data_IF_374858817471
#
_entry.id   IF_374858817471
#
_cell.length_a   1.000
_cell.length_b   1.000
_cell.length_c   1.000
_cell.angle_alpha   90.00
_cell.angle_beta   90.00
_cell.angle_gamma   90.00
#
_symmetry.space_group_name_H-M   'P 1'
#
loop_
_entity.id
_entity.type
_entity.pdbx_description
1 polymer ?
#
# COMPACT_ATOMS: atom_id res chain seq x y z
N UNK A 1 -7.86 7.24 16.19
CA UNK A 1 -6.98 7.52 15.54
C UNK A 1 -5.80 7.20 16.34
N UNK A 2 -4.69 6.24 15.26
CA UNK A 2 -3.41 5.53 15.67
C UNK A 2 -3.15 6.49 15.51
N UNK A 3 -1.10 6.52 16.14
CA UNK A 3 0.11 7.58 15.56
C UNK A 3 0.28 6.82 14.37
N UNK A 4 0.29 5.41 14.28
CA UNK A 4 0.31 5.20 12.52
C UNK A 4 -0.69 5.60 11.71
N UNK A 5 -1.80 5.68 11.76
CA UNK A 5 -2.87 6.62 11.13
C UNK A 5 -2.80 7.92 10.77
N UNK A 6 -2.72 8.45 11.81
CA UNK A 6 -2.20 9.94 11.83
C UNK A 6 -0.80 10.34 10.71
N UNK A 7 0.12 9.32 10.95
CA UNK A 7 1.21 9.77 10.29
C UNK A 7 1.00 8.79 8.89
N UNK A 8 -0.30 8.35 8.36
CA UNK A 8 -0.77 7.50 7.16
C UNK A 8 -1.52 8.63 6.54
N UNK A 9 -1.68 9.55 7.02
CA UNK A 9 -3.09 10.90 7.17
C UNK A 9 -2.04 12.24 6.57
N UNK A 10 -1.14 12.21 7.35
CA UNK A 10 0.12 13.37 6.77
C UNK A 10 0.38 13.12 5.21
N UNK A 11 0.73 11.94 5.33
CA UNK A 11 1.71 11.49 3.71
C UNK A 11 0.60 11.58 2.88
N UNK A 12 -0.62 11.32 2.90
CA UNK A 12 -1.71 10.99 1.95
C UNK A 12 -1.76 12.19 1.86
N UNK A 13 -2.04 13.27 2.52
CA UNK A 13 -2.17 14.63 2.68
C UNK A 13 -1.28 15.31 1.67
N UNK A 14 0.16 15.41 2.50
CA UNK A 14 0.74 15.93 1.41
C UNK A 14 1.26 15.45 0.42
N UNK A 15 0.89 14.55 -0.06
CA UNK A 15 1.07 13.90 -1.65
C UNK A 15 -0.11 14.33 -2.33
N UNK A 16 -1.47 14.47 -2.31
CA UNK A 16 -2.32 15.13 -2.82
C UNK A 16 -2.18 16.12 -2.85
N UNK A 17 -1.58 16.98 -2.40
CA UNK A 17 -1.15 18.42 -2.09
C UNK A 17 0.09 19.24 -2.60
N UNK A 18 0.58 18.05 -3.58
CA UNK A 18 1.70 18.31 -4.12
C UNK A 18 3.10 18.47 -3.48
N UNK A 19 2.66 18.25 -1.86
CA UNK A 19 3.91 18.50 -1.27
C UNK A 19 4.93 17.95 -0.81
N UNK A 20 5.90 17.73 -2.05
CA UNK A 20 6.45 16.32 -2.18
C UNK A 20 8.14 16.65 -0.65
N UNK A 21 8.11 18.05 -0.68
CA UNK A 21 9.16 18.43 0.71
C UNK A 21 8.70 17.94 1.91
N UNK A 22 7.51 17.92 2.40
CA UNK A 22 6.87 17.11 3.63
C UNK A 22 7.03 15.45 3.12
N UNK A 23 6.27 14.89 1.60
CA UNK A 23 5.93 14.22 1.66
C UNK A 23 7.89 13.26 1.97
N UNK A 24 9.27 14.39 1.57
CA UNK A 24 9.79 13.44 1.91
C UNK A 24 10.48 13.65 3.41
N UNK A 25 10.30 14.27 3.98
CA UNK A 25 10.79 14.69 4.83
C UNK A 25 9.54 13.25 6.14
N UNK A 26 8.80 12.99 6.14
CA UNK A 26 7.73 12.05 6.78
C UNK A 26 8.72 10.74 6.26
N UNK A 27 8.98 10.71 4.80
CA UNK A 27 9.37 9.24 4.84
C UNK A 27 10.66 8.90 5.32
N UNK A 28 11.72 9.82 5.23
CA UNK A 28 12.85 9.99 5.88
C UNK A 28 12.89 10.10 7.71
N UNK A 29 11.99 10.09 8.39
CA UNK A 29 11.81 9.80 9.63
C UNK A 29 10.91 8.76 9.86
N UNK A 30 10.39 8.25 8.94
CA UNK A 30 9.59 6.76 8.69
C UNK A 30 11.42 5.83 8.99
N UNK A 31 11.97 6.21 7.40
CA UNK A 31 13.46 5.46 7.56
C UNK A 31 14.11 5.22 8.70
N UNK A 32 14.11 6.54 9.58
CA UNK A 32 14.94 6.84 10.90
C UNK A 32 14.47 6.06 12.06
N UNK A 33 13.03 6.06 11.87
CA UNK A 33 12.28 5.71 13.41
C UNK A 33 12.52 4.06 13.29
N UNK A 34 11.86 3.37 13.78
CA UNK A 34 11.65 1.99 14.16
C UNK A 34 10.88 1.01 13.33
N UNK A 35 11.10 -0.20 13.73
CA UNK A 35 10.53 -1.14 12.37
C UNK A 35 9.07 -1.44 12.53
N UNK A 36 8.41 -1.19 13.99
CA UNK A 36 7.41 -1.51 14.17
C UNK A 36 5.97 -0.07 13.66
N UNK A 37 6.59 1.00 13.57
CA UNK A 37 6.08 2.20 13.13
C UNK A 37 5.93 1.80 11.44
N UNK A 38 7.23 1.83 11.06
CA UNK A 38 6.83 1.17 9.12
C UNK A 38 5.87 0.40 8.97
N UNK A 39 5.63 -0.46 9.72
CA UNK A 39 4.90 -2.01 9.77
C UNK A 39 3.54 -1.35 9.94
N UNK A 40 3.27 -0.74 11.15
CA UNK A 40 1.91 -0.27 11.39
C UNK A 40 1.72 1.10 10.35
N UNK A 41 2.38 1.50 9.93
CA UNK A 41 1.97 3.09 8.65
C UNK A 41 1.33 1.63 7.16
N UNK A 42 2.71 0.79 6.91
CA UNK A 42 2.56 -0.34 5.75
C UNK A 42 1.16 -0.63 5.98
N UNK A 43 1.04 -1.45 6.88
CA UNK A 43 -0.76 -2.14 7.04
C UNK A 43 -1.72 -0.73 6.99
N UNK A 44 -1.59 0.08 7.63
CA UNK A 44 -2.58 1.22 7.37
C UNK A 44 -2.94 1.42 5.78
N UNK A 45 -1.63 1.89 4.99
CA UNK A 45 -1.90 1.83 3.57
C UNK A 45 -2.12 1.14 2.87
N UNK A 46 -1.85 -0.50 2.88
CA UNK A 46 -2.86 -1.64 2.52
C UNK A 46 -4.37 -1.52 2.92
N UNK A 47 -4.57 -1.63 3.60
CA UNK A 47 -5.72 -1.24 4.13
C UNK A 47 -6.44 -0.49 3.30
N UNK A 48 -6.61 0.93 3.40
CA UNK A 48 -6.74 2.30 2.33
C UNK A 48 -6.73 2.12 0.83
N UNK A 49 -6.19 1.43 0.31
CA UNK A 49 -5.89 0.45 -0.66
C UNK A 49 -7.08 -0.30 -0.74
N UNK A 50 -7.45 -1.53 -0.11
CA UNK A 50 -8.15 -2.65 0.14
C UNK A 50 -10.01 -2.05 0.16
N UNK A 51 -10.00 -0.81 1.03
CA UNK A 51 -10.91 -0.10 1.22
C UNK A 51 -11.85 0.76 0.04
N UNK A 52 -10.76 1.30 -0.84
CA UNK A 52 -10.72 2.37 -2.01
C UNK A 52 -11.34 1.44 -3.12
N UNK A 53 -10.96 0.23 -3.13
CA UNK A 53 -11.55 -0.34 -4.30
C UNK A 53 -12.61 -0.75 -4.11
N UNK A 54 -12.92 -1.31 -2.88
CA UNK A 54 -13.95 -1.65 -2.42
C UNK A 54 -15.30 -0.62 -2.59
N UNK A 55 -15.30 0.61 -2.42
CA UNK A 55 -15.59 1.33 -2.12
C UNK A 55 -15.88 1.81 -3.52
N UNK A 56 -15.08 1.47 -4.70
CA UNK A 56 -15.40 1.72 -5.97
C UNK A 56 -16.43 1.06 -6.98
N UNK A 57 -16.18 0.04 -6.37
CA UNK A 57 -16.51 -1.11 -6.67
C UNK A 57 -18.11 -1.59 -6.44
N UNK A 58 -18.66 -1.12 -5.58
CA UNK A 58 -19.68 -1.38 -4.46
C UNK A 58 -19.98 -2.60 -3.60
N UNK A 59 -21.26 -3.01 -3.03
CA UNK A 59 -21.44 -4.79 -2.51
C UNK A 59 -21.04 -5.69 -3.81
N UNK A 60 -20.45 -6.34 -3.39
CA UNK A 60 -19.64 -7.41 -4.20
C UNK A 60 -20.30 -8.36 -4.06
N UNK A 61 -21.27 -10.09 -4.61
CA UNK A 61 -21.01 -11.04 -4.25
C UNK A 61 -20.38 -12.01 -3.43
N UNK A 62 -20.71 -12.91 -2.48
CA UNK A 62 -19.84 -13.75 -1.93
C UNK A 62 -18.84 -14.27 -2.48
N UNK A 63 -18.77 -14.70 -4.18
CA UNK A 63 -17.93 -15.26 -5.03
C UNK A 63 -16.41 -14.63 -5.37
N UNK A 64 -16.95 -12.83 -5.43
CA UNK A 64 -15.91 -12.35 -6.35
C UNK A 64 -14.55 -12.28 -5.68
N UNK A 65 -14.09 -12.80 -6.23
CA UNK A 65 -12.72 -12.71 -6.50
C UNK A 65 -11.68 -11.56 -7.20
N UNK A 66 -10.94 -10.93 -5.99
CA UNK A 66 -10.34 -9.61 -6.75
C UNK A 66 -8.68 -10.39 -7.32
N UNK A 67 -8.45 -9.52 -8.77
CA UNK A 67 -7.10 -10.36 -9.27
C UNK A 67 -6.52 -8.69 -9.63
N UNK A 68 -5.20 -8.41 -9.86
CA UNK A 68 -4.31 -7.42 -10.28
C UNK A 68 -3.74 -7.78 -11.50
N UNK A 69 -3.48 -7.07 -12.38
CA UNK A 69 -2.55 -6.81 -13.38
C UNK A 69 -1.67 -5.84 -13.52
N UNK A 70 -0.21 -5.66 -13.05
CA UNK A 70 0.67 -4.74 -13.08
C UNK A 70 0.77 -4.27 -14.78
N UNK A 71 0.75 -3.15 -14.66
CA UNK A 71 1.20 -2.33 -16.21
C UNK A 71 2.55 -1.40 -15.80
N UNK A 72 3.21 -1.36 -16.96
CA UNK A 72 4.36 -0.64 -17.12
C UNK A 72 3.37 1.01 -17.63
N UNK A 73 4.32 1.99 -17.89
CA UNK A 73 4.64 3.60 -18.22
C UNK A 73 3.29 3.59 -19.67
N UNK A 74 3.88 2.69 -19.96
CA UNK A 74 3.18 2.84 -21.71
C UNK A 74 1.59 1.66 -21.94
N UNK A 75 1.67 1.38 -20.47
CA UNK A 75 0.29 0.40 -20.17
C UNK A 75 0.17 -0.95 -21.11
N UNK A 76 1.34 -1.32 -20.85
CA UNK A 76 1.57 -3.24 -21.69
C UNK A 76 1.62 -3.68 -19.92
N UNK A 77 1.41 -4.96 -19.82
CA UNK A 77 1.23 -5.92 -18.86
C UNK A 77 2.59 -6.05 -18.78
N UNK A 78 3.02 -5.83 -17.23
CA UNK A 78 4.52 -6.04 -16.73
C UNK A 78 4.12 -7.18 -15.75
N UNK A 79 4.93 -8.66 -16.11
CA UNK A 79 4.84 -9.82 -15.06
C UNK A 79 5.10 -8.84 -13.39
N UNK A 80 4.24 -9.46 -12.69
CA UNK A 80 4.55 -8.70 -11.12
C UNK A 80 5.71 -9.22 -10.21
N UNK A 81 6.36 -10.67 -11.26
CA UNK A 81 7.69 -10.89 -10.61
C UNK A 81 8.91 -10.52 -11.13
N UNK A 82 8.72 -9.48 -12.07
CA UNK A 82 9.23 -8.54 -12.17
C UNK A 82 9.52 -7.15 -11.59
N UNK A 83 8.02 -7.28 -10.36
CA UNK A 83 8.32 -6.31 -9.24
C UNK A 83 9.52 -6.24 -8.43
N UNK A 84 9.72 -5.08 -7.66
CA UNK A 84 10.55 -5.22 -6.49
C UNK A 84 10.01 -5.91 -5.42
N UNK A 85 10.72 -7.14 -4.90
CA UNK A 85 10.18 -8.04 -4.10
C UNK A 85 9.12 -7.16 -2.75
N UNK A 86 9.64 -5.80 -1.83
CA UNK A 86 8.63 -5.47 -1.05
C UNK A 86 7.41 -4.80 -1.74
N UNK A 87 7.69 -4.52 -3.09
CA UNK A 87 6.42 -3.45 -3.67
C UNK A 87 5.31 -4.88 -4.47
N UNK A 88 5.55 -6.37 -4.66
CA UNK A 88 5.28 -7.28 -5.07
C UNK A 88 4.53 -7.92 -3.76
N UNK A 89 4.79 -7.89 -2.55
CA UNK A 89 4.69 -8.11 -1.40
C UNK A 89 3.48 -7.40 -1.11
N UNK A 90 3.90 -6.19 -1.04
CA UNK A 90 2.88 -5.22 -0.97
C UNK A 90 1.52 -5.07 -1.78
N UNK A 91 1.52 -5.16 -3.22
CA UNK A 91 0.43 -5.79 -3.89
C UNK A 91 -0.47 -7.13 -3.35
N UNK A 92 0.23 -8.23 -3.51
CA UNK A 92 -0.05 -9.33 -2.87
C UNK A 92 -0.86 -9.33 -1.47
N UNK A 93 -0.42 -8.07 -0.58
CA UNK A 93 -1.55 -7.88 0.78
C UNK A 93 -2.47 -7.01 0.50
N UNK A 94 -2.71 -6.19 -0.66
CA UNK A 94 -3.56 -5.61 -0.63
C UNK A 94 -4.73 -6.91 -1.39
N UNK A 95 -4.07 -7.45 -2.50
CA UNK A 95 -5.37 -8.52 -3.10
C UNK A 95 -5.76 -9.62 -1.53
N UNK A 96 -4.67 -9.98 -0.84
CA UNK A 96 -5.02 -10.95 0.49
C UNK A 96 -6.39 -9.81 1.10
N UNK A 97 -6.03 -8.81 1.35
CA UNK A 97 -6.98 -8.43 2.09
C UNK A 97 -8.58 -8.08 1.31
N UNK A 98 -8.30 -7.57 0.42
CA UNK A 98 -9.60 -7.91 -0.73
C UNK A 98 -10.46 -9.18 -0.74
N UNK A 99 -9.39 -10.24 -0.93
CA UNK A 99 -10.13 -11.81 -0.79
C UNK A 99 -10.32 -12.11 0.40
N UNK A 100 -10.04 -11.42 1.62
CA UNK A 100 -10.14 -11.90 3.27
C UNK A 100 -9.31 -12.94 3.69
N UNK A 101 -8.15 -13.00 2.56
CA UNK A 101 -7.26 -14.13 3.40
C UNK A 101 -6.19 -13.46 4.27
N UNK A 102 -6.82 -13.74 5.29
CA UNK A 102 -5.97 -12.93 6.45
C UNK A 102 -4.59 -13.34 6.98
N UNK A 103 -4.10 -14.91 6.82
CA UNK A 103 -3.04 -15.64 7.08
C UNK A 103 -2.11 -14.55 5.53
N UNK A 104 -2.47 -14.87 4.55
CA UNK A 104 -2.08 -14.44 3.33
C UNK A 104 -1.57 -12.92 3.80
N UNK A 105 -2.34 -11.95 4.34
CA UNK A 105 -2.45 -10.48 4.66
C UNK A 105 -1.16 -10.44 5.52
N UNK A 106 -1.39 -11.15 6.88
CA UNK A 106 -0.21 -10.98 7.32
C UNK A 106 0.87 -11.36 6.65
N UNK A 107 1.48 -12.53 5.95
CA UNK A 107 2.80 -13.13 5.58
C UNK A 107 3.49 -11.88 4.66
N UNK A 108 2.38 -11.49 3.49
CA UNK A 108 2.44 -10.47 2.76
C UNK A 108 2.79 -8.96 3.27
N UNK A 109 2.77 -8.80 4.49
CA UNK A 109 2.61 -7.49 5.06
C UNK A 109 4.25 -8.11 6.14
N UNK A 110 4.27 -9.25 6.42
CA UNK A 110 5.95 -9.34 6.99
C UNK A 110 6.89 -9.60 6.00
N UNK A 111 6.78 -9.98 4.52
CA UNK A 111 7.58 -9.80 3.87
C UNK A 111 7.83 -8.44 3.31
N UNK A 112 6.74 -8.03 2.95
CA UNK A 112 6.89 -5.86 2.18
C UNK A 112 7.66 -5.15 3.41
N UNK A 113 7.64 -5.69 4.64
CA UNK A 113 8.39 -4.87 5.76
C UNK A 113 10.14 -5.25 6.11
N UNK A 114 10.43 -6.24 5.06
CA UNK A 114 11.85 -6.84 5.14
C UNK A 114 12.89 -5.83 4.40
N UNK A 115 13.80 -5.63 5.24
CA UNK A 115 14.63 -4.30 4.90
C UNK A 115 14.43 -2.73 5.53
N UNK A 116 14.49 -1.94 4.50
CA UNK A 116 13.60 -0.78 5.27
C UNK A 116 12.16 -0.53 4.66
N UNK A 117 11.50 -1.43 3.91
CA UNK A 117 10.20 -1.32 3.87
C UNK A 117 9.51 -0.26 3.07
N UNK A 118 10.40 0.65 2.40
CA UNK A 118 9.95 2.12 1.97
C UNK A 118 9.07 2.08 0.81
N UNK A 119 9.85 0.93 0.03
CA UNK A 119 9.72 0.71 -1.09
C UNK A 119 8.35 0.11 -1.57
N UNK A 120 7.72 -0.41 -0.11
CA UNK A 120 6.63 -0.83 -0.68
C UNK A 120 5.54 0.38 -0.13
N UNK A 121 5.87 0.82 1.42
CA UNK A 121 5.06 2.27 1.55
C UNK A 121 4.84 3.43 0.63
N UNK A 122 5.89 3.60 -0.26
CA UNK A 122 6.05 4.60 -1.24
C UNK A 122 4.97 4.10 -2.13
N UNK A 123 4.72 2.61 -2.56
CA UNK A 123 3.58 1.97 -3.65
C UNK A 123 2.57 2.72 -3.63
N UNK A 124 2.29 2.25 -2.31
CA UNK A 124 0.86 1.85 -1.58
C UNK A 124 -0.13 3.30 -1.16
N UNK A 125 1.36 4.31 -0.72
CA UNK A 125 0.87 5.49 -0.84
C UNK A 125 0.34 6.13 -2.12
N UNK A 126 1.20 5.83 -3.50
CA UNK A 126 0.80 6.26 -4.67
C UNK A 126 -0.57 5.52 -5.40
N UNK A 127 -0.45 4.44 -4.90
CA UNK A 127 -1.83 3.76 -5.38
C UNK A 127 -3.24 4.72 -4.55
N UNK A 128 -3.10 4.58 -3.17
CA UNK A 128 -3.89 4.98 -2.20
C UNK A 128 -4.33 6.81 -3.00
N UNK A 129 -3.46 7.12 -3.52
CA UNK A 129 -3.88 8.45 -3.79
C UNK A 129 -4.85 8.41 -5.14
N UNK A 130 -3.95 7.63 -5.85
CA UNK A 130 -4.52 7.11 -8.17
C UNK A 130 -5.82 7.03 -7.46
N UNK A 131 -6.15 5.66 -6.87
CA UNK A 131 -7.03 4.95 -6.34
C UNK A 131 -8.63 5.48 -6.27
N UNK A 132 -8.26 6.90 -5.59
CA UNK A 132 -9.01 7.50 -4.95
C UNK A 132 -9.72 8.69 -6.02
N UNK A 133 -8.73 9.24 -6.53
CA UNK A 133 -8.98 10.28 -8.07
C UNK A 133 -9.90 9.27 -9.24
#
# INVERSE_FOLDING_TARGET
MTPAQAVTDDLVTATRGGDFGEVAHLLSELAAGAGSRRASVLRDLVHRCAATVCDRFGPQPEEVVFTAVAVDETALPADVDELEPGVRAALRAVLAELNGDLPGLNCQLELAARGSGLAAIVHCLLWTVELAG
#
